data_IF_886104593186
#
_entry.id   IF_886104593186
#
_cell.length_a   1.000
_cell.length_b   1.000
_cell.length_c   1.000
_cell.angle_alpha   90.00
_cell.angle_beta   90.00
_cell.angle_gamma   90.00
#
_symmetry.space_group_name_H-M   'P 1'
#
loop_
_entity.id
_entity.type
_entity.pdbx_description
1 polymer ?
#
# COMPACT_ATOMS: atom_id res chain seq x y z
N UNK A 1 -9.54 5.78 19.62
CA UNK A 1 -10.85 4.88 20.94
C UNK A 1 -11.77 4.05 20.26
N UNK A 2 -12.22 2.89 20.85
CA UNK A 2 -13.06 2.00 21.14
C UNK A 2 -13.22 0.76 21.51
N UNK A 3 -14.41 -0.28 21.28
CA UNK A 3 -14.32 -1.55 22.17
C UNK A 3 -14.08 -2.86 21.37
N UNK A 4 -13.95 -4.14 21.85
CA UNK A 4 -14.26 -4.78 21.00
C UNK A 4 -14.40 -5.16 19.64
N UNK A 5 -16.01 -4.51 20.07
CA UNK A 5 -16.76 -4.54 19.20
C UNK A 5 -17.37 -3.07 18.08
N UNK A 6 -16.94 -2.21 18.75
CA UNK A 6 -16.87 -0.80 18.04
C UNK A 6 -16.20 0.02 17.50
N UNK A 7 -16.24 0.34 16.49
CA UNK A 7 -15.10 1.15 16.04
C UNK A 7 -15.63 2.69 16.12
N UNK A 8 -15.47 3.67 16.81
CA UNK A 8 -15.87 5.44 17.22
C UNK A 8 -14.41 6.33 16.67
N UNK A 9 -14.58 7.33 16.26
CA UNK A 9 -14.28 8.22 15.75
C UNK A 9 -13.62 9.23 17.48
N UNK A 10 -12.65 10.15 17.43
CA UNK A 10 -12.04 10.38 18.28
C UNK A 10 -12.72 11.10 19.56
N UNK A 11 -14.45 11.90 18.77
CA UNK A 11 -15.15 12.50 19.90
C UNK A 11 -16.11 10.87 20.50
N UNK A 12 -15.69 9.89 20.50
CA UNK A 12 -16.06 8.19 20.78
C UNK A 12 -17.29 8.05 20.12
N UNK A 13 -18.11 8.92 19.21
CA UNK A 13 -19.02 8.28 18.45
C UNK A 13 -18.83 7.37 17.87
N UNK A 14 -19.83 6.57 17.71
CA UNK A 14 -19.39 5.38 17.29
C UNK A 14 -19.84 5.29 15.53
N UNK A 15 -19.23 4.64 14.92
CA UNK A 15 -19.19 4.93 12.73
C UNK A 15 -19.36 3.75 12.59
N UNK A 16 -19.09 2.55 13.51
CA UNK A 16 -19.87 1.34 12.82
C UNK A 16 -19.81 0.25 13.88
N UNK A 17 -20.49 -0.83 14.09
CA UNK A 17 -20.18 -2.00 14.94
C UNK A 17 -19.77 -3.23 14.00
N UNK A 18 -19.65 -4.27 14.88
CA UNK A 18 -19.73 -5.45 14.57
C UNK A 18 -21.23 -6.23 13.66
N UNK A 19 -22.25 -5.44 13.57
CA UNK A 19 -23.29 -6.12 13.27
C UNK A 19 -23.54 -5.37 12.08
N UNK A 20 -22.31 -4.51 11.27
CA UNK A 20 -22.76 -3.65 10.41
C UNK A 20 -21.35 -3.88 9.22
N UNK A 21 -20.72 -5.37 9.94
CA UNK A 21 -19.21 -5.12 9.08
C UNK A 21 -19.30 -5.40 7.50
N UNK A 22 -20.76 -5.84 6.52
CA UNK A 22 -20.62 -6.09 5.42
C UNK A 22 -20.38 -5.02 4.60
N UNK A 23 -20.56 -3.62 5.17
CA UNK A 23 -20.35 -2.48 4.84
C UNK A 23 -18.30 -2.43 3.72
N UNK A 24 -17.77 -3.77 4.46
CA UNK A 24 -16.83 -3.64 4.32
C UNK A 24 -15.83 -5.13 3.53
N UNK A 25 -17.07 -5.45 3.38
CA UNK A 25 -16.34 -7.10 2.24
C UNK A 25 -15.81 -6.32 1.08
N UNK A 26 -14.85 -7.27 0.60
CA UNK A 26 -13.58 -6.89 -0.12
C UNK A 26 -12.27 -5.91 0.38
N UNK A 27 -13.09 -5.26 1.35
CA UNK A 27 -11.57 -4.31 1.81
C UNK A 27 -10.68 -4.97 2.70
N UNK A 28 -9.21 -4.27 2.58
CA UNK A 28 -8.20 -4.15 3.47
C UNK A 28 -9.03 -3.80 4.45
N UNK A 29 -8.80 -3.50 5.94
CA UNK A 29 -9.27 -2.66 6.76
C UNK A 29 -8.19 -2.43 7.55
N UNK A 30 -7.93 -1.26 8.06
CA UNK A 30 -7.20 -0.53 9.09
C UNK A 30 -7.60 0.62 9.96
N UNK A 31 -7.38 -0.38 11.06
CA UNK A 31 -7.96 0.67 11.90
C UNK A 31 -7.30 1.01 13.45
N UNK A 32 -6.54 2.46 12.92
CA UNK A 32 -6.15 2.46 14.75
C UNK A 32 -7.23 2.56 15.68
N UNK A 33 -7.65 1.51 16.84
CA UNK A 33 -8.78 1.47 17.67
C UNK A 33 -8.34 0.84 18.68
N UNK A 34 -8.75 0.81 19.93
CA UNK A 34 -8.42 -0.27 20.74
C UNK A 34 -8.63 -1.61 21.14
N UNK A 35 -9.07 -2.59 20.98
CA UNK A 35 -9.24 -3.86 21.22
C UNK A 35 -9.79 -4.13 19.56
N UNK A 36 -10.10 -3.48 18.65
CA UNK A 36 -11.10 -4.10 17.87
C UNK A 36 -10.70 -5.02 17.12
N UNK A 37 -9.39 -5.53 17.41
CA UNK A 37 -8.67 -6.96 16.38
C UNK A 37 -9.52 -8.42 17.45
N UNK A 38 -9.85 -7.48 18.65
CA UNK A 38 -10.44 -8.97 19.14
C UNK A 38 -12.00 -9.60 19.27
N UNK A 39 -12.77 -8.78 18.36
CA UNK A 39 -14.13 -9.43 18.13
C UNK A 39 -14.57 -8.70 16.75
N UNK A 40 -14.74 -7.17 16.34
CA UNK A 40 -14.79 -6.40 15.50
C UNK A 40 -13.97 -6.89 14.38
N UNK A 41 -12.23 -7.39 14.58
CA UNK A 41 -11.44 -7.68 13.53
C UNK A 41 -11.88 -9.11 12.81
N UNK A 42 -12.36 -9.78 13.25
CA UNK A 42 -13.03 -11.54 13.13
C UNK A 42 -14.29 -11.21 12.27
N UNK A 43 -15.49 -10.36 12.66
CA UNK A 43 -16.38 -9.75 12.11
C UNK A 43 -16.73 -9.09 10.80
N UNK A 44 -15.45 -8.68 10.74
CA UNK A 44 -14.94 -7.90 9.07
C UNK A 44 -14.57 -9.21 8.19
N UNK A 45 -13.45 -9.86 8.76
CA UNK A 45 -13.16 -11.03 7.83
C UNK A 45 -14.45 -12.58 7.72
N UNK A 46 -15.32 -12.20 8.55
CA UNK A 46 -16.57 -13.36 8.38
C UNK A 46 -17.57 -12.62 7.56
N UNK A 47 -17.40 -11.39 7.30
CA UNK A 47 -18.31 -10.48 6.62
C UNK A 47 -18.11 -10.24 5.12
N UNK A 48 -16.54 -10.57 5.03
CA UNK A 48 -16.23 -10.83 3.86
C UNK A 48 -15.01 -10.07 3.41
N UNK A 49 -14.68 -9.28 4.15
CA UNK A 49 -13.23 -7.95 4.01
C UNK A 49 -12.26 -9.39 3.69
N UNK A 50 -10.94 -8.64 2.96
CA UNK A 50 -10.01 -9.39 2.78
C UNK A 50 -9.04 -9.45 3.74
N UNK A 51 -8.95 -8.07 4.46
CA UNK A 51 -7.90 -8.42 5.45
C UNK A 51 -8.43 -7.32 6.51
N UNK A 52 -8.38 -7.76 7.92
CA UNK A 52 -7.94 -6.62 9.20
C UNK A 52 -6.73 -6.27 9.61
N UNK A 53 -6.55 -4.90 9.91
CA UNK A 53 -5.53 -4.92 10.32
C UNK A 53 -5.82 -4.06 12.12
N UNK A 54 -5.56 -3.91 12.93
CA UNK A 54 -5.85 -3.32 14.33
C UNK A 54 -5.12 -3.45 15.02
N UNK A 55 -5.55 -3.65 16.56
CA UNK A 55 -4.92 -3.85 17.91
C UNK A 55 -5.53 -4.43 18.55
N UNK A 56 -5.52 -5.92 19.32
CA UNK A 56 -5.98 -6.53 20.09
C UNK A 56 -5.71 -6.36 21.38
N UNK A 57 -5.04 -5.00 22.13
CA UNK A 57 -5.11 -4.58 23.35
C UNK A 57 -5.45 -2.81 22.86
N UNK A 58 -5.84 -2.13 24.07
CA UNK A 58 -5.76 -1.00 24.24
C UNK A 58 -4.61 -0.30 23.41
N UNK A 59 -4.45 0.50 22.10
CA UNK A 59 -3.53 1.13 21.58
C UNK A 59 -3.24 2.31 22.50
N UNK A 60 -1.67 2.83 22.61
CA UNK A 60 -1.50 3.43 23.87
C UNK A 60 -0.91 4.82 22.93
N UNK A 61 -0.25 5.68 24.27
CA UNK A 61 0.58 6.80 23.31
C UNK A 61 1.36 7.61 24.62
N UNK A 62 2.39 8.01 24.63
CA UNK A 62 2.57 8.93 25.88
C UNK A 62 3.25 10.51 25.03
N UNK A 63 2.66 11.42 25.60
CA UNK A 63 2.66 12.50 25.35
C UNK A 63 2.94 13.96 26.49
N UNK A 64 3.86 14.71 26.03
CA UNK A 64 4.39 16.37 26.99
C UNK A 64 3.42 16.82 26.76
N UNK A 65 2.76 16.73 25.30
CA UNK A 65 1.74 18.15 25.08
C UNK A 65 0.63 17.02 24.04
N UNK A 66 -0.47 17.18 24.65
CA UNK A 66 -1.53 16.29 23.95
C UNK A 66 -2.47 17.38 23.14
N UNK A 67 -1.74 18.61 23.06
CA UNK A 67 -2.51 19.58 21.93
C UNK A 67 -2.16 20.25 21.06
N UNK A 68 -0.36 19.79 20.96
CA UNK A 68 0.43 19.98 19.75
C UNK A 68 0.43 18.59 19.04
N UNK A 69 1.52 19.05 17.10
CA UNK A 69 1.63 18.04 16.35
C UNK A 69 2.05 16.84 17.18
N UNK A 70 1.78 15.53 17.49
CA UNK A 70 2.52 14.54 17.99
C UNK A 70 3.91 14.29 17.23
N UNK A 71 4.17 15.04 15.67
CA UNK A 71 5.56 14.64 15.29
C UNK A 71 6.23 15.19 15.90
N UNK A 72 5.89 16.68 16.61
CA UNK A 72 6.77 17.31 17.00
C UNK A 72 6.82 17.35 18.74
N UNK A 73 6.21 16.22 19.06
CA UNK A 73 6.45 15.71 20.74
C UNK A 73 7.22 14.30 20.65
N UNK A 74 8.38 14.53 20.63
CA UNK A 74 9.03 13.15 21.56
C UNK A 74 8.46 12.05 21.67
N UNK A 75 7.46 12.17 22.90
CA UNK A 75 7.11 11.19 23.54
C UNK A 75 6.01 10.56 22.92
N UNK A 76 5.28 11.50 21.69
CA UNK A 76 4.46 10.76 20.64
C UNK A 76 5.20 10.23 19.64
N UNK A 77 5.93 10.92 18.81
CA UNK A 77 6.16 10.73 17.93
C UNK A 77 6.16 9.42 17.21
N UNK A 78 7.21 8.48 17.97
CA UNK A 78 7.28 7.25 18.23
C UNK A 78 6.36 6.07 17.90
N UNK A 79 4.90 6.58 18.79
CA UNK A 79 4.30 5.94 18.56
C UNK A 79 3.07 6.16 17.42
N UNK A 80 2.91 7.34 16.85
CA UNK A 80 2.49 7.96 15.28
C UNK A 80 2.95 7.53 13.97
N UNK A 81 4.33 7.37 14.17
CA UNK A 81 5.24 7.23 13.45
C UNK A 81 4.72 5.61 12.83
N UNK A 82 5.12 4.88 13.94
CA UNK A 82 4.90 3.71 14.17
C UNK A 82 3.50 2.83 13.62
N UNK A 83 2.61 3.18 14.03
CA UNK A 83 0.92 2.98 13.60
C UNK A 83 0.81 3.23 12.11
N UNK A 84 1.33 4.90 11.84
CA UNK A 84 0.72 5.49 10.50
C UNK A 84 1.70 4.28 9.36
N UNK A 85 2.58 3.64 9.72
CA UNK A 85 3.84 3.48 8.74
C UNK A 85 2.61 2.37 7.85
N UNK A 86 2.04 1.30 8.21
CA UNK A 86 1.38 0.40 8.27
C UNK A 86 0.48 0.84 6.96
N UNK A 87 -0.50 2.07 7.26
CA UNK A 87 -1.54 2.36 6.10
C UNK A 87 -0.79 2.85 5.12
N UNK A 88 0.79 3.92 5.54
CA UNK A 88 1.36 4.85 4.73
C UNK A 88 1.87 3.22 3.57
N UNK A 89 2.32 2.27 3.78
CA UNK A 89 3.30 1.09 3.49
C UNK A 89 2.16 0.49 2.11
N UNK A 90 1.01 0.37 2.62
CA UNK A 90 -0.14 0.17 1.85
C UNK A 90 -0.53 1.22 0.58
N UNK A 91 -0.41 1.94 0.98
CA UNK A 91 -0.68 3.33 -0.07
C UNK A 91 0.45 3.71 -0.80
N UNK A 92 1.74 2.66 -0.61
CA UNK A 92 3.07 2.88 -1.44
C UNK A 92 2.10 1.38 -2.43
N UNK A 93 1.61 0.79 -1.77
CA UNK A 93 1.35 -0.70 -2.47
C UNK A 93 2.36 -2.36 -2.35
N UNK A 94 2.79 -1.73 -0.85
CA UNK A 94 3.14 -2.92 -0.19
C UNK A 94 2.21 -3.70 0.34
N UNK A 95 2.34 -5.19 0.66
CA UNK A 95 1.49 -6.99 0.43
C UNK A 95 1.46 -5.92 2.20
N UNK A 96 -0.08 -6.86 2.55
CA UNK A 96 -0.21 -6.50 4.01
C UNK A 96 0.60 -6.93 4.99
N UNK A 97 1.71 -8.07 4.68
CA UNK A 97 2.92 -8.24 5.37
C UNK A 97 3.83 -7.68 5.43
N UNK A 98 4.68 -6.89 4.32
CA UNK A 98 5.05 -6.28 4.51
C UNK A 98 4.96 -4.65 4.84
N UNK A 99 3.49 -4.85 4.93
CA UNK A 99 3.18 -3.07 5.34
C UNK A 99 3.38 -3.68 7.09
N UNK A 100 3.07 -4.31 7.49
CA UNK A 100 2.73 -4.97 9.17
C UNK A 100 4.28 -4.76 9.36
N UNK A 101 5.51 -5.77 8.80
CA UNK A 101 6.78 -5.57 8.86
C UNK A 101 7.54 -4.06 9.21
N UNK A 102 7.29 -3.45 8.17
CA UNK A 102 7.38 -2.19 7.89
C UNK A 102 7.10 -1.00 9.48
N UNK A 103 5.54 -1.30 9.96
CA UNK A 103 5.30 -0.69 10.80
C UNK A 103 5.95 -1.64 12.28
N UNK A 104 6.58 -2.68 12.32
CA UNK A 104 7.45 -2.96 13.09
C UNK A 104 8.03 -2.86 13.31
N UNK A 105 9.33 -2.07 12.07
CA UNK A 105 10.45 -1.95 12.18
C UNK A 105 10.54 -0.70 12.70
N UNK A 106 9.52 0.26 12.44
CA UNK A 106 9.31 1.58 13.12
C UNK A 106 9.24 1.27 14.17
N UNK A 107 8.75 0.62 15.15
CA UNK A 107 8.53 0.07 16.12
C UNK A 107 9.77 -0.02 16.58
N UNK A 108 10.44 -0.56 16.39
CA UNK A 108 11.94 -1.49 16.70
C UNK A 108 13.06 -0.14 16.43
N UNK A 109 12.69 0.73 15.53
CA UNK A 109 13.75 1.95 15.48
C UNK A 109 13.19 2.49 16.38
N UNK A 110 11.96 3.21 16.81
CA UNK A 110 11.90 3.83 18.06
C UNK A 110 12.28 3.24 19.41
N UNK A 111 12.05 2.04 19.54
CA UNK A 111 12.89 1.38 21.09
C UNK A 111 13.95 2.04 20.85
N UNK A 112 14.75 1.58 19.49
CA UNK A 112 16.23 1.55 19.56
C UNK A 112 16.94 3.62 20.14
N UNK A 113 16.33 4.10 19.41
CA UNK A 113 16.27 5.27 20.03
C UNK A 113 16.18 5.70 21.22
N UNK A 114 15.37 5.38 21.82
CA UNK A 114 14.58 5.23 23.42
C UNK A 114 15.91 4.45 24.09
N UNK A 115 16.43 3.81 24.13
CA UNK A 115 17.64 2.84 24.20
C UNK A 115 18.84 3.53 24.24
N UNK A 116 19.14 4.31 23.27
CA UNK A 116 20.35 4.68 23.08
C UNK A 116 20.30 6.65 22.97
N UNK A 117 19.59 6.99 22.07
CA UNK A 117 19.78 8.34 22.04
C UNK A 117 19.22 9.30 23.24
N UNK A 118 18.42 9.00 23.88
CA UNK A 118 17.11 9.52 25.00
C UNK A 118 17.45 8.48 25.79
N UNK A 119 18.46 7.83 26.28
CA UNK A 119 18.77 6.75 27.34
C UNK A 119 19.01 7.58 28.69
N UNK A 120 19.19 8.81 28.63
CA UNK A 120 19.35 9.81 29.43
C UNK A 120 17.48 10.34 29.79
N UNK A 121 16.39 10.27 29.12
CA UNK A 121 15.02 10.53 29.73
C UNK A 121 14.80 10.52 30.96
N UNK A 122 13.89 10.56 32.02
CA UNK A 122 13.72 9.65 32.67
C UNK A 122 12.12 8.94 32.74
N UNK A 123 11.90 9.59 31.54
CA UNK A 123 10.58 8.72 30.94
C UNK A 123 11.21 7.32 29.90
N UNK A 124 11.90 7.21 29.86
CA UNK A 124 12.93 6.57 28.28
C UNK A 124 12.21 4.87 28.44
N UNK A 125 12.45 4.56 29.58
CA UNK A 125 11.95 3.00 30.41
C UNK A 125 10.18 3.04 30.02
N UNK A 126 9.99 3.75 30.31
CA UNK A 126 8.13 3.56 30.15
C UNK A 126 7.59 4.32 28.80
N UNK A 127 8.91 4.67 27.93
CA UNK A 127 8.21 4.74 26.68
C UNK A 127 8.57 4.11 25.41
N UNK A 128 9.70 2.60 26.05
CA UNK A 128 9.94 1.42 25.63
C UNK A 128 8.88 0.56 25.52
N UNK A 129 8.75 0.63 26.79
CA UNK A 129 7.34 -0.26 27.71
C UNK A 129 5.76 -0.53 26.81
N UNK A 130 6.14 1.03 26.53
CA UNK A 130 4.45 0.94 25.63
C UNK A 130 5.29 1.26 24.10
N UNK A 131 5.92 1.20 23.73
CA UNK A 131 5.95 0.75 22.72
C UNK A 131 5.98 -0.59 21.92
N UNK A 132 6.82 -1.09 22.90
CA UNK A 132 6.93 -3.08 22.89
C UNK A 132 5.36 -3.10 23.09
N UNK A 133 4.89 -2.45 24.17
CA UNK A 133 3.11 -3.12 24.17
C UNK A 133 2.37 -2.94 22.87
N UNK A 134 2.39 -1.95 22.47
CA UNK A 134 1.86 -1.38 21.18
C UNK A 134 1.89 -2.60 20.60
N UNK A 135 3.53 -2.22 19.61
CA UNK A 135 3.90 -3.34 18.75
C UNK A 135 3.44 -4.79 18.93
N UNK A 136 3.20 -5.39 19.95
CA UNK A 136 3.19 -6.63 19.92
C UNK A 136 1.55 -6.98 19.67
N UNK A 137 1.18 -6.01 20.37
CA UNK A 137 -0.24 -5.93 20.03
C UNK A 137 -1.03 -5.51 19.07
N UNK A 138 -0.36 -5.39 17.17
CA UNK A 138 -0.48 -4.64 16.37
C UNK A 138 -1.36 -6.40 15.99
N UNK A 139 -2.02 -6.23 15.19
CA UNK A 139 -2.73 -7.88 14.62
C UNK A 139 -3.97 -7.70 13.46
N UNK A 140 -3.06 -8.72 12.06
CA UNK A 140 -3.17 -8.92 10.86
C UNK A 140 -4.10 -9.90 11.59
N UNK A 141 -5.34 -9.83 10.53
CA UNK A 141 -6.22 -11.22 9.74
C UNK A 141 -6.58 -11.23 8.76
N UNK A 142 -6.90 -12.34 7.98
CA UNK A 142 -7.01 -12.70 6.56
C UNK A 142 -6.16 -12.61 5.87
N UNK A 143 -6.09 -12.48 4.48
CA UNK A 143 -5.10 -12.54 3.38
C UNK A 143 -3.67 -11.39 3.68
N UNK A 144 -2.70 -12.02 4.04
CA UNK A 144 -1.47 -11.12 4.44
C UNK A 144 -0.49 -10.75 2.85
N UNK A 145 -1.05 -11.31 2.20
CA UNK A 145 -0.69 -11.20 0.85
C UNK A 145 -1.39 -10.18 -0.19
N UNK A 146 -2.51 -9.93 0.35
CA UNK A 146 -3.36 -8.37 -0.17
C UNK A 146 -2.19 -7.14 -0.41
N UNK A 147 -2.71 -6.59 -1.68
CA UNK A 147 -2.46 -5.21 -1.76
C UNK A 147 -3.94 -4.17 -1.89
N UNK A 148 -3.35 -2.98 -2.24
CA UNK A 148 -4.84 -1.96 -2.01
C UNK A 148 -4.26 -1.41 -3.49
N UNK A 149 -3.53 -2.15 -3.75
CA UNK A 149 -2.93 -1.08 -4.88
C UNK A 149 -3.11 -1.99 -6.09
N UNK A 150 -4.06 -1.77 -7.21
CA UNK A 150 -4.11 -2.51 -8.45
C UNK A 150 -2.57 -2.94 -9.35
N UNK A 151 -2.63 -4.02 -9.18
CA UNK A 151 -1.45 -4.72 -10.25
C UNK A 151 -1.90 -5.15 -11.52
N UNK A 152 -1.58 -4.28 -12.84
CA UNK A 152 -2.57 -4.93 -14.07
C UNK A 152 -1.38 -5.48 -14.16
N UNK A 153 -1.79 -7.26 -15.23
CA UNK A 153 -1.18 -7.99 -15.75
C UNK A 153 -1.09 -7.01 -17.20
N UNK A 154 -0.11 -6.40 -17.16
CA UNK A 154 0.14 -5.93 -18.63
C UNK A 154 0.78 -6.70 -19.61
N UNK A 155 0.60 -6.13 -20.96
CA UNK A 155 0.73 -7.33 -22.44
C UNK A 155 2.84 -7.45 -21.67
N UNK A 156 2.73 -8.76 -22.78
CA UNK A 156 4.06 -8.69 -23.07
C UNK A 156 4.55 -8.37 -24.71
N UNK A 157 6.07 -7.90 -24.99
CA UNK A 157 6.47 -7.32 -26.28
C UNK A 157 7.37 -8.32 -26.17
N UNK A 158 7.49 -8.70 -28.04
CA UNK A 158 8.28 -9.74 -27.54
C UNK A 158 7.72 -11.15 -27.69
N UNK A 159 9.27 -12.52 -27.83
CA UNK A 159 9.04 -13.68 -27.14
C UNK A 159 10.38 -13.97 -26.11
N UNK A 160 10.08 -15.22 -25.63
CA UNK A 160 11.29 -15.54 -25.07
C UNK A 160 12.41 -16.67 -25.71
N UNK A 161 13.42 -15.94 -25.61
CA UNK A 161 14.59 -16.54 -26.66
C UNK A 161 14.82 -15.71 -27.80
N UNK A 162 14.07 -14.63 -28.31
CA UNK A 162 14.56 -13.90 -29.25
C UNK A 162 14.93 -12.78 -29.09
N UNK A 163 15.25 -12.14 -30.07
CA UNK A 163 16.20 -10.40 -29.82
C UNK A 163 14.75 -9.56 -30.79
N UNK A 164 14.50 -8.16 -30.10
CA UNK A 164 13.49 -7.65 -30.69
C UNK A 164 14.12 -6.10 -30.60
N UNK A 165 13.89 -5.06 -31.26
CA UNK A 165 14.03 -3.49 -30.88
C UNK A 165 13.10 -2.77 -31.01
N UNK A 166 12.56 -2.82 -29.36
CA UNK A 166 11.61 -1.48 -29.25
C UNK A 166 11.83 -0.01 -29.85
N UNK A 167 11.46 0.62 -30.71
CA UNK A 167 11.75 2.01 -30.85
C UNK A 167 11.12 3.07 -30.21
N UNK A 168 9.83 2.40 -29.77
CA UNK A 168 8.68 3.72 -28.92
C UNK A 168 8.25 2.87 -28.05
N UNK A 169 7.69 2.92 -27.08
CA UNK A 169 6.29 2.19 -26.36
C UNK A 169 5.52 3.68 -25.61
N UNK A 170 4.28 3.95 -26.20
CA UNK A 170 3.43 4.63 -25.57
C UNK A 170 2.25 4.25 -25.23
N UNK A 171 1.69 4.26 -23.63
CA UNK A 171 0.74 3.77 -23.14
C UNK A 171 -0.31 5.22 -23.50
N UNK A 172 -1.56 4.80 -23.70
CA UNK A 172 -3.22 5.37 -24.01
C UNK A 172 -3.72 5.40 -22.35
N UNK A 173 -3.55 6.16 -21.41
CA UNK A 173 -4.20 6.36 -20.06
C UNK A 173 -5.04 7.01 -19.91
N UNK A 174 -5.81 7.49 -20.85
CA UNK A 174 -7.34 8.11 -20.79
C UNK A 174 -8.28 8.49 -20.10
N UNK A 175 -8.65 6.87 -19.64
CA UNK A 175 -9.77 6.42 -19.08
C UNK A 175 -9.24 6.66 -17.68
N UNK A 176 -7.87 6.68 -17.22
CA UNK A 176 -7.12 6.51 -15.76
C UNK A 176 -7.05 7.88 -15.35
N UNK A 177 -8.39 8.84 -14.87
CA UNK A 177 -8.29 9.89 -14.81
C UNK A 177 -7.72 10.05 -13.23
N UNK A 178 -7.08 11.27 -12.73
CA UNK A 178 -7.24 11.85 -11.36
C UNK A 178 -6.62 10.26 -10.27
N UNK A 179 -5.90 9.56 -11.13
CA UNK A 179 -4.81 8.85 -10.75
C UNK A 179 -3.03 8.79 -10.55
N UNK A 180 -2.47 8.58 -9.75
CA UNK A 180 -1.15 8.25 -9.58
C UNK A 180 -1.24 6.78 -10.99
N UNK A 181 -0.69 7.12 -12.17
CA UNK A 181 0.03 5.75 -12.93
C UNK A 181 1.30 5.41 -12.52
N UNK A 182 1.58 4.47 -12.41
CA UNK A 182 2.91 3.58 -12.39
C UNK A 182 3.23 2.54 -13.42
N UNK A 183 4.01 2.41 -14.12
CA UNK A 183 4.35 1.73 -15.20
C UNK A 183 5.78 1.21 -15.02
N UNK A 184 5.98 0.13 -14.83
CA UNK A 184 7.03 -1.14 -15.05
C UNK A 184 7.27 -2.04 -16.22
N UNK A 185 8.58 -1.96 -16.33
CA UNK A 185 8.78 -3.04 -17.53
C UNK A 185 9.96 -4.26 -16.81
N UNK A 186 9.75 -5.57 -17.09
CA UNK A 186 10.31 -6.61 -16.38
C UNK A 186 10.95 -6.91 -17.46
N UNK A 187 12.38 -8.03 -17.45
CA UNK A 187 12.97 -8.69 -18.43
C UNK A 187 13.43 -10.04 -17.53
N UNK A 188 12.91 -10.78 -18.57
CA UNK A 188 13.96 -12.41 -17.78
C UNK A 188 15.54 -11.80 -18.26
N UNK A 189 16.06 -12.39 -16.87
CA UNK A 189 17.47 -12.43 -16.53
C UNK A 189 17.53 -13.54 -15.61
N UNK A 190 18.26 -14.61 -16.07
CA UNK A 190 18.74 -16.20 -15.22
C UNK A 190 17.47 -16.44 -15.31
N UNK A 191 16.42 -16.79 -16.11
CA UNK A 191 15.16 -17.76 -15.70
C UNK A 191 13.70 -16.55 -14.98
N UNK A 192 14.74 -15.26 -14.45
CA UNK A 192 13.57 -15.01 -13.37
C UNK A 192 13.32 -13.53 -14.40
N UNK A 193 11.77 -12.77 -14.25
CA UNK A 193 11.55 -11.58 -14.49
C UNK A 193 11.78 -10.72 -13.54
N UNK A 194 12.95 -9.95 -13.90
CA UNK A 194 13.28 -8.92 -13.10
C UNK A 194 12.88 -7.25 -14.01
N UNK A 195 12.51 -6.28 -13.18
CA UNK A 195 12.50 -5.12 -13.11
C UNK A 195 13.65 -4.37 -13.66
N UNK A 196 13.16 -3.70 -14.73
CA UNK A 196 14.58 -2.89 -15.49
C UNK A 196 14.22 -1.49 -15.89
N UNK A 197 12.63 -0.93 -15.57
CA UNK A 197 11.99 -0.08 -15.49
C UNK A 197 11.42 0.43 -14.82
N UNK A 198 10.73 1.21 -14.06
CA UNK A 198 9.75 2.10 -13.43
C UNK A 198 9.36 3.66 -13.60
N UNK A 199 8.38 3.77 -14.04
CA UNK A 199 7.91 5.10 -13.71
C UNK A 199 6.26 5.55 -13.15
N UNK A 200 6.28 6.54 -12.96
CA UNK A 200 5.06 6.92 -12.54
C UNK A 200 4.90 8.33 -13.28
N UNK A 201 3.42 8.29 -13.65
CA UNK A 201 2.69 9.85 -14.17
C UNK A 201 1.44 9.74 -13.05
N UNK A 202 1.14 11.48 -13.06
CA UNK A 202 0.04 11.87 -12.36
C UNK A 202 -1.15 12.39 -13.57
N UNK A 203 -1.99 11.52 -13.37
CA UNK A 203 -3.11 11.95 -14.25
C UNK A 203 -4.08 12.75 -13.46
N UNK A 204 -3.82 13.62 -12.74
CA UNK A 204 -4.72 14.45 -12.51
C UNK A 204 -4.74 15.87 -13.47
N UNK A 205 -5.85 16.92 -13.24
CA UNK A 205 -6.35 17.34 -13.82
C UNK A 205 -5.06 18.36 -14.38
N UNK A 206 -3.97 18.50 -15.46
CA UNK A 206 -3.07 19.63 -15.88
C UNK A 206 -2.05 19.02 -15.62
N UNK A 207 -1.37 17.57 -15.15
CA UNK A 207 0.11 17.42 -14.92
C UNK A 207 0.31 16.38 -16.28
N UNK A 208 0.31 15.52 -16.31
CA UNK A 208 0.50 14.12 -17.00
C UNK A 208 -0.33 14.06 -18.29
N UNK A 209 0.00 13.87 -19.46
CA UNK A 209 -1.42 13.81 -21.09
C UNK A 209 -1.81 12.05 -20.95
N UNK A 210 -2.86 11.83 -21.54
CA UNK A 210 -3.32 10.94 -21.86
C UNK A 210 -1.82 9.69 -22.62
N UNK A 211 -1.47 10.26 -23.56
CA UNK A 211 -0.15 9.55 -23.80
C UNK A 211 0.86 9.36 -23.01
N UNK A 212 1.11 8.56 -22.54
CA UNK A 212 2.19 7.93 -21.28
C UNK A 212 3.51 8.16 -22.60
N UNK A 213 4.64 8.80 -22.35
CA UNK A 213 5.92 7.86 -23.52
C UNK A 213 7.13 7.10 -22.31
N UNK A 214 6.58 5.78 -22.32
CA UNK A 214 7.06 4.71 -21.29
C UNK A 214 8.89 4.93 -22.25
N UNK A 215 9.09 4.65 -23.44
CA UNK A 215 9.99 4.87 -24.01
C UNK A 215 10.22 5.37 -25.43
N UNK A 216 11.20 6.34 -25.35
CA UNK A 216 11.24 7.33 -26.24
C UNK A 216 12.66 7.41 -26.89
N UNK A 217 12.73 6.13 -27.44
CA UNK A 217 13.94 5.83 -27.80
C UNK A 217 14.14 4.26 -28.06
N UNK A 218 15.03 4.01 -28.46
CA UNK A 218 15.62 2.55 -29.49
C UNK A 218 15.73 1.48 -27.63
N UNK A 219 15.15 1.26 -27.72
CA UNK A 219 15.53 -0.44 -26.72
C UNK A 219 15.87 -1.43 -26.84
N UNK A 220 17.05 -2.43 -27.08
CA UNK A 220 16.95 -4.15 -27.78
C UNK A 220 16.83 -4.59 -26.28
N UNK A 221 15.69 -6.08 -26.49
CA UNK A 221 14.98 -6.41 -25.87
C UNK A 221 15.85 -7.63 -25.87
N UNK A 222 15.90 -8.87 -25.78
CA UNK A 222 16.49 -10.11 -25.95
C UNK A 222 15.49 -11.52 -25.44
N UNK A 223 14.50 -11.05 -24.86
CA UNK A 223 13.84 -11.81 -23.90
C UNK A 223 12.08 -11.63 -24.17
N UNK A 224 11.45 -11.67 -23.87
CA UNK A 224 9.98 -10.82 -23.86
C UNK A 224 10.03 -10.10 -22.76
N UNK A 225 9.37 -8.35 -23.09
CA UNK A 225 9.56 -7.15 -22.42
C UNK A 225 8.10 -7.38 -21.42
N UNK A 226 8.00 -7.86 -20.33
CA UNK A 226 6.62 -7.53 -19.39
C UNK A 226 6.68 -6.03 -19.50
N UNK A 227 5.22 -5.62 -19.61
CA UNK A 227 5.20 -4.55 -19.21
C UNK A 227 4.13 -4.41 -18.31
N UNK A 228 4.15 -3.76 -16.94
CA UNK A 228 3.13 -3.75 -16.00
C UNK A 228 2.62 -2.30 -15.82
N UNK A 229 1.32 -2.39 -15.79
CA UNK A 229 0.63 -0.83 -15.47
C UNK A 229 0.01 -1.13 -13.92
N UNK A 230 -0.12 0.01 -13.33
CA UNK A 230 -0.36 0.38 -11.45
C UNK A 230 -0.98 1.42 -11.75
N UNK A 231 -2.83 1.35 -10.88
CA UNK A 231 -3.31 2.47 -10.55
C UNK A 231 -3.56 2.64 -9.17
N UNK A 232 -3.61 3.54 -8.38
CA UNK A 232 -3.89 4.06 -7.02
C UNK A 232 -5.31 4.31 -7.12
N UNK A 233 -5.97 4.23 -8.30
CA UNK A 233 -7.46 4.52 -8.16
C UNK A 233 -8.38 3.30 -8.39
N UNK A 234 -8.96 2.92 -7.37
CA UNK A 234 -10.06 1.69 -7.14
C UNK A 234 -10.99 1.79 -8.48
N UNK A 235 -10.86 3.18 -8.50
CA UNK A 235 -12.12 2.94 -9.67
C UNK A 235 -11.68 2.64 -11.07
N UNK A 236 -10.41 2.81 -11.35
CA UNK A 236 -9.59 2.41 -12.26
C UNK A 236 -9.65 0.74 -12.81
N UNK A 237 -10.32 -0.10 -11.69
CA UNK A 237 -10.45 -1.14 -12.07
C UNK A 237 -10.96 -1.77 -13.33
N UNK A 238 -10.92 -2.68 -14.22
CA UNK A 238 -11.76 -3.02 -15.36
C UNK A 238 -11.46 -1.74 -16.56
N UNK A 239 -10.83 -0.87 -16.32
CA UNK A 239 -10.36 0.20 -17.47
C UNK A 239 -9.58 -0.52 -18.54
N UNK A 240 -9.64 -0.25 -19.69
CA UNK A 240 -9.10 -0.81 -21.03
C UNK A 240 -7.63 0.33 -21.12
N UNK A 241 -6.19 -0.08 -20.63
CA UNK A 241 -5.53 0.77 -21.61
C UNK A 241 -4.45 0.27 -22.59
N UNK A 242 -4.70 1.26 -23.11
CA UNK A 242 -3.92 1.00 -24.93
C UNK A 242 -2.47 0.94 -24.93
N UNK A 243 -1.48 -0.28 -25.11
CA UNK A 243 -0.27 -0.05 -25.38
C UNK A 243 0.27 0.72 -27.00
N UNK A 244 0.60 1.17 -27.36
CA UNK A 244 1.05 1.22 -28.95
C UNK A 244 2.68 1.69 -29.01
N UNK A 245 3.00 0.24 -30.33
CA UNK A 245 4.37 0.81 -30.79
C UNK A 245 4.10 0.95 -32.28
N UNK A 246 5.52 2.26 -32.36
CA UNK A 246 5.43 3.18 -33.86
C UNK A 246 5.08 2.48 -35.04
N UNK A 247 6.14 1.22 -34.70
CA UNK A 247 6.79 0.52 -36.13
C UNK A 247 5.77 -0.30 -36.45
N UNK A 248 4.98 -1.17 -35.96
CA UNK A 248 4.38 -2.34 -36.56
C UNK A 248 3.33 -1.45 -36.33
N UNK A 249 2.48 -0.55 -36.14
CA UNK A 249 0.95 -0.12 -35.74
C UNK A 249 -0.20 -1.10 -34.89
N UNK A 250 0.98 -2.59 -34.22
CA UNK A 250 0.63 -3.27 -33.28
C UNK A 250 -0.68 -2.31 -31.80
N UNK A 251 -1.78 -2.59 -31.78
CA UNK A 251 -2.09 -1.84 -30.10
C UNK A 251 -2.04 -3.00 -29.47
N UNK A 252 -2.01 -2.94 -29.03
CA UNK A 252 -1.91 -4.11 -27.32
C UNK A 252 -3.47 -3.10 -26.45
N UNK A 253 -4.13 -4.50 -26.30
CA UNK A 253 -5.18 -3.65 -25.16
C UNK A 253 -5.07 -4.81 -24.04
N UNK A 254 -5.12 -4.22 -23.22
CA UNK A 254 -5.20 -4.68 -21.58
C UNK A 254 -5.97 -4.27 -20.80
N UNK A 255 -6.76 -5.03 -19.74
CA UNK A 255 -7.73 -4.84 -18.88
C UNK A 255 -6.94 -4.18 -17.55
N UNK A 256 -7.40 -3.22 -16.83
CA UNK A 256 -7.01 -3.25 -15.07
C UNK A 256 -7.93 -4.37 -14.46
N UNK A 257 -6.56 -5.36 -13.75
CA UNK A 257 -7.22 -6.16 -13.16
C UNK A 257 -8.56 -5.80 -12.30
N UNK A 258 -9.47 -6.72 -11.88
CA UNK A 258 -10.31 -6.41 -11.00
C UNK A 258 -9.52 -6.77 -9.71
N UNK A 259 -9.49 -6.38 -8.62
CA UNK A 259 -8.63 -6.84 -7.39
C UNK A 259 -9.86 -8.12 -6.34
N UNK A 260 -10.83 -7.75 -6.85
CA UNK A 260 -12.40 -8.95 -6.65
C UNK A 260 -12.47 -9.98 -7.14
N UNK A 261 -11.78 -10.79 -8.03
CA UNK A 261 -12.16 -11.57 -9.18
C UNK A 261 -10.64 -12.34 -9.15
#
# INVERSE_FOLDING_TARGET
>A
HGNIGIYTGDTTQAIFTDEECSILAGRVVYLLSCLTAVKLGPAVIDAGGITYIGFNISWTWMAQNITADPYDDWYAEGFYRSSNECPIALIQGDTVSAAEDRSIAEYNRWIEIWETERSGDPYAASAIAWLIYDRDGLTVLGDQSATIIQTIEGCTIGEDGKAYRVQSLVLGAGELTDSKVTVALGMKVDGAVNKVYERSFNRSPGHDPPGLWIINGTVGIHEALAVKVKSNNPDDAGKTVEASLSRDRSIFTFSVADPYV
#
